data_IF_043241999150
#
_entry.id   IF_043241999150
#
_cell.length_a   1.000
_cell.length_b   1.000
_cell.length_c   1.000
_cell.angle_alpha   90.00
_cell.angle_beta   90.00
_cell.angle_gamma   90.00
#
_symmetry.space_group_name_H-M   'P 1'
#
loop_
_entity.id
_entity.type
_entity.pdbx_description
1 polymer ?
#
# COMPACT_ATOMS: atom_id res chain seq x y z
N UNK A 1 20.23 5.94 -17.81
CA UNK A 1 19.52 6.55 -18.88
C UNK A 1 19.49 5.56 -20.24
N UNK A 2 20.30 4.71 -20.04
CA UNK A 2 20.00 4.22 -21.67
C UNK A 2 18.71 2.78 -22.17
N UNK A 3 18.46 2.64 -20.98
CA UNK A 3 17.63 1.44 -20.75
C UNK A 3 16.27 1.86 -21.50
N UNK A 4 15.81 3.51 -21.78
CA UNK A 4 13.99 4.16 -22.41
C UNK A 4 14.31 4.06 -23.66
N UNK A 5 15.65 3.69 -24.42
CA UNK A 5 15.34 3.86 -25.75
C UNK A 5 14.83 2.19 -26.21
N UNK A 6 15.34 1.28 -25.84
CA UNK A 6 15.38 0.22 -26.22
C UNK A 6 13.41 -0.27 -25.98
N UNK A 7 12.72 -0.19 -25.17
CA UNK A 7 11.71 -0.07 -24.81
C UNK A 7 10.55 0.16 -25.51
N UNK A 8 11.12 1.09 -26.40
CA UNK A 8 10.08 2.36 -27.27
C UNK A 8 9.74 1.81 -28.83
N UNK A 9 11.35 0.88 -29.19
CA UNK A 9 11.49 0.02 -30.40
C UNK A 9 10.23 -0.78 -30.58
N UNK A 10 10.02 -1.94 -29.17
CA UNK A 10 9.99 -3.19 -29.44
C UNK A 10 8.33 -3.30 -28.78
N UNK A 11 7.48 -2.26 -28.57
CA UNK A 11 6.16 -2.70 -27.94
C UNK A 11 5.07 -1.07 -28.72
N UNK A 12 4.04 -1.41 -29.52
CA UNK A 12 3.24 -0.92 -29.54
C UNK A 12 2.23 -0.38 -29.03
N UNK A 13 2.49 -1.38 -27.55
CA UNK A 13 1.70 -0.91 -26.56
C UNK A 13 2.10 0.37 -25.55
N UNK A 14 3.09 1.52 -25.68
CA UNK A 14 3.34 2.24 -24.72
C UNK A 14 3.27 3.10 -25.09
N UNK A 15 1.86 3.94 -25.25
CA UNK A 15 1.29 5.14 -25.43
C UNK A 15 1.63 6.08 -24.66
N UNK A 16 2.62 7.32 -24.94
CA UNK A 16 3.07 8.30 -24.06
C UNK A 16 2.02 9.24 -23.75
N UNK A 17 1.29 8.97 -22.30
CA UNK A 17 0.39 10.22 -21.79
C UNK A 17 0.54 10.93 -20.82
N UNK A 18 1.99 11.72 -21.12
CA UNK A 18 2.28 12.81 -20.58
C UNK A 18 3.10 12.43 -19.67
N UNK A 19 3.71 13.68 -18.41
CA UNK A 19 4.57 13.85 -17.28
C UNK A 19 3.49 14.13 -15.86
N UNK A 20 2.38 14.67 -16.29
CA UNK A 20 1.41 15.09 -15.17
C UNK A 20 0.19 14.47 -15.91
N UNK A 21 -0.48 13.49 -15.19
CA UNK A 21 -2.03 13.14 -14.75
C UNK A 21 -2.57 13.72 -13.63
N UNK A 22 -3.60 14.11 -14.13
CA UNK A 22 -4.85 14.19 -12.32
C UNK A 22 -5.08 12.72 -12.05
N UNK A 23 -4.79 12.59 -11.19
CA UNK A 23 -5.09 10.87 -10.55
C UNK A 23 -6.69 10.84 -10.43
N UNK A 24 -7.08 9.90 -11.59
CA UNK A 24 -8.70 9.08 -11.75
C UNK A 24 -9.05 8.87 -10.58
N UNK A 25 -9.87 9.35 -9.77
CA UNK A 25 -10.53 8.87 -8.99
C UNK A 25 -11.84 8.06 -9.50
N UNK A 26 -11.98 7.47 -10.84
CA UNK A 26 -12.83 7.20 -11.52
C UNK A 26 -12.86 6.04 -11.97
N UNK A 27 -13.66 4.62 -11.54
CA UNK A 27 -13.65 2.98 -12.01
C UNK A 27 -13.33 3.27 -13.49
N UNK A 28 -13.46 1.82 -13.53
CA UNK A 28 -13.27 1.38 -15.52
C UNK A 28 -14.03 1.92 -15.91
N UNK A 29 -15.81 1.63 -15.11
CA UNK A 29 -16.81 2.27 -15.85
C UNK A 29 -16.95 3.72 -15.60
N UNK A 30 -16.18 4.91 -15.42
CA UNK A 30 -16.18 6.09 -15.55
C UNK A 30 -17.02 6.82 -14.16
N UNK A 31 -17.60 6.07 -13.63
CA UNK A 31 -18.42 6.10 -11.77
C UNK A 31 -17.48 6.72 -11.28
N UNK A 32 -17.58 7.64 -9.67
CA UNK A 32 -16.70 7.86 -9.09
C UNK A 32 -16.80 6.51 -7.75
N UNK A 33 -15.08 6.25 -7.51
CA UNK A 33 -15.08 5.24 -6.51
C UNK A 33 -15.76 6.16 -5.30
N UNK A 34 -15.41 6.76 -5.24
CA UNK A 34 -15.18 7.68 -4.01
C UNK A 34 -16.71 7.85 -3.66
N UNK A 35 -17.04 7.08 -2.51
CA UNK A 35 -18.71 6.53 -1.44
C UNK A 35 -19.43 5.62 -2.19
N UNK A 36 -18.45 4.76 -3.61
CA UNK A 36 -19.24 3.89 -3.81
C UNK A 36 -19.06 2.76 -2.80
N UNK A 37 -19.66 2.70 -1.84
CA UNK A 37 -19.12 1.33 -0.69
C UNK A 37 -20.27 0.82 -1.02
N UNK A 38 -20.32 -0.57 -1.52
CA UNK A 38 -21.65 -1.74 -1.28
C UNK A 38 -21.91 -2.29 0.14
N UNK A 39 -22.08 -1.32 0.96
CA UNK A 39 -22.24 -2.28 2.09
C UNK A 39 -23.72 -3.07 2.41
N UNK A 40 -24.74 -2.87 1.05
CA UNK A 40 -25.86 -4.26 1.16
C UNK A 40 -25.00 -5.56 0.48
N UNK A 41 -24.24 -5.31 -0.71
CA UNK A 41 -23.55 -6.43 -1.03
C UNK A 41 -22.49 -7.00 0.53
N UNK A 42 -21.62 -6.48 1.05
CA UNK A 42 -20.68 -7.25 2.11
C UNK A 42 -21.75 -7.66 3.27
N UNK A 43 -22.98 -6.68 3.72
CA UNK A 43 -23.77 -7.93 4.35
C UNK A 43 -24.69 -8.94 3.78
N UNK A 44 -24.48 -9.40 3.07
CA UNK A 44 -24.67 -10.82 2.36
C UNK A 44 -24.66 -11.85 2.66
N UNK A 45 -25.09 -12.69 3.27
CA UNK A 45 -24.62 -14.02 3.59
C UNK A 45 -23.64 -15.09 3.07
N UNK A 46 -23.54 -15.10 1.86
CA UNK A 46 -22.71 -15.30 0.52
C UNK A 46 -21.48 -14.82 1.24
N UNK A 47 -21.43 -13.48 0.80
CA UNK A 47 -20.07 -12.68 1.31
C UNK A 47 -19.55 -12.41 2.21
N UNK A 48 -20.12 -12.26 4.00
CA UNK A 48 -19.70 -12.28 4.79
C UNK A 48 -18.92 -12.92 5.61
N UNK A 49 -18.59 -14.20 5.19
CA UNK A 49 -17.57 -14.83 5.67
C UNK A 49 -16.17 -14.65 4.64
N UNK A 50 -16.19 -14.11 3.98
CA UNK A 50 -14.74 -13.65 3.41
C UNK A 50 -14.67 -12.35 3.58
N UNK A 51 -15.67 -11.39 4.32
CA UNK A 51 -14.97 -10.13 4.44
C UNK A 51 -14.70 -10.33 5.81
N UNK A 52 -15.45 -11.15 6.84
CA UNK A 52 -15.16 -11.48 8.23
C UNK A 52 -13.34 -11.78 8.34
N UNK A 53 -13.24 -12.94 7.23
CA UNK A 53 -11.75 -13.42 7.27
C UNK A 53 -10.88 -12.38 6.76
N UNK A 54 -11.17 -11.36 5.57
CA UNK A 54 -9.94 -10.29 5.44
C UNK A 54 -10.10 -9.49 6.31
N UNK A 55 -10.88 -8.97 7.24
CA UNK A 55 -10.69 -8.08 8.15
C UNK A 55 -9.57 -9.01 9.60
N UNK A 56 -9.87 -9.93 10.00
CA UNK A 56 -9.32 -11.21 10.95
C UNK A 56 -7.82 -10.98 10.20
N UNK A 57 -7.58 -11.02 8.76
CA UNK A 57 -6.58 -11.48 8.47
C UNK A 57 -5.62 -10.07 8.33
N UNK A 58 -6.11 -8.85 8.09
CA UNK A 58 -5.82 -7.44 8.17
C UNK A 58 -5.51 -6.87 9.63
N UNK A 59 -6.24 -7.51 10.57
CA UNK A 59 -6.31 -7.27 12.08
C UNK A 59 -4.64 -8.10 12.34
N UNK A 60 -4.46 -8.89 12.54
CA UNK A 60 -3.20 -9.70 12.26
C UNK A 60 -2.15 -9.70 11.72
N UNK A 61 -2.23 -9.18 10.26
CA UNK A 61 -1.27 -8.56 9.54
C UNK A 61 -0.72 -7.26 9.90
N UNK A 62 -1.61 -5.97 10.44
CA UNK A 62 -1.48 -5.41 11.17
C UNK A 62 -0.82 -5.24 12.47
N UNK A 63 -1.19 -6.07 13.41
CA UNK A 63 -0.50 -6.52 14.61
C UNK A 63 0.99 -6.85 14.60
N UNK A 64 1.06 -7.60 13.51
CA UNK A 64 2.09 -8.58 13.46
C UNK A 64 3.47 -7.57 12.43
N UNK A 65 3.03 -6.72 11.41
CA UNK A 65 3.76 -5.69 11.05
C UNK A 65 4.03 -4.68 11.85
N UNK A 66 3.25 -3.90 12.87
CA UNK A 66 3.52 -2.78 13.90
C UNK A 66 4.38 -3.38 14.96
N UNK A 67 4.47 -4.89 15.45
CA UNK A 67 4.68 -5.22 16.47
C UNK A 67 6.81 -5.24 15.67
N UNK A 68 6.94 -5.66 14.57
CA UNK A 68 7.89 -5.95 13.88
C UNK A 68 8.61 -4.90 13.37
N UNK A 69 7.80 -3.90 13.08
CA UNK A 69 8.40 -2.11 12.96
C UNK A 69 8.86 -1.44 14.52
N UNK A 70 8.32 -1.48 15.05
CA UNK A 70 8.36 -1.17 16.44
C UNK A 70 9.59 -1.74 17.53
N UNK A 71 9.42 -3.43 17.07
CA UNK A 71 11.36 -4.15 17.61
C UNK A 71 12.04 -3.20 16.70
N UNK A 72 12.17 -2.98 15.45
CA UNK A 72 13.35 -2.32 14.92
C UNK A 72 13.26 -0.99 15.21
N UNK A 73 12.53 -0.25 15.74
CA UNK A 73 12.40 1.06 15.70
C UNK A 73 12.82 1.37 17.31
N UNK A 74 13.25 0.52 18.39
CA UNK A 74 13.62 0.20 19.52
C UNK A 74 11.99 1.26 20.09
N UNK A 75 10.71 0.91 20.20
CA UNK A 75 9.98 1.27 20.68
C UNK A 75 8.82 0.22 21.03
N UNK A 76 9.75 -0.35 22.55
CA UNK A 76 9.12 -1.71 23.14
C UNK A 76 9.30 -1.13 24.71
N UNK A 77 8.70 -1.59 25.51
CA UNK A 77 8.69 -1.11 26.88
C UNK A 77 9.57 -2.27 27.29
N UNK A 78 9.60 -1.98 28.87
CA UNK A 78 10.71 -2.99 29.37
C UNK A 78 9.59 -4.71 28.82
N UNK A 79 8.77 -4.68 29.17
CA UNK A 79 8.05 -5.85 29.40
C UNK A 79 7.45 -6.76 27.74
N UNK A 80 8.57 -5.94 26.69
CA UNK A 80 8.35 -6.41 25.85
C UNK A 80 6.79 -5.83 24.83
N UNK A 81 6.33 -4.45 25.45
CA UNK A 81 4.94 -4.33 25.01
C UNK A 81 5.03 -3.17 23.90
N UNK A 82 4.44 -3.44 22.48
CA UNK A 82 4.56 -1.80 21.99
C UNK A 82 3.95 -1.14 22.65
N UNK A 83 4.80 0.33 22.62
CA UNK A 83 4.76 1.71 23.03
C UNK A 83 3.77 2.43 22.07
N UNK A 84 2.33 2.78 23.08
CA UNK A 84 1.18 3.12 22.48
C UNK A 84 0.57 2.49 21.39
N UNK A 85 0.47 0.70 21.63
CA UNK A 85 0.43 -0.19 20.72
C UNK A 85 -0.97 -0.01 20.03
N UNK A 86 -2.04 0.45 20.85
CA UNK A 86 -3.58 0.88 20.62
C UNK A 86 -3.75 2.10 19.78
N UNK A 87 -2.86 2.87 19.88
CA UNK A 87 -2.70 3.78 19.02
C UNK A 87 -2.49 3.72 17.72
N UNK A 88 -1.67 3.18 17.69
CA UNK A 88 -1.37 2.89 16.01
C UNK A 88 -1.73 1.81 15.67
N UNK A 89 -2.84 0.93 16.50
CA UNK A 89 -3.81 0.16 15.65
C UNK A 89 -4.87 0.85 15.39
N UNK A 90 -5.19 1.97 16.06
CA UNK A 90 -6.92 2.67 15.87
C UNK A 90 -6.23 3.53 14.88
N UNK A 91 -4.67 4.08 14.26
CA UNK A 91 -4.30 4.76 13.29
C UNK A 91 -4.48 4.13 12.04
N UNK A 92 -4.05 2.59 12.24
CA UNK A 92 -4.17 1.76 10.71
C UNK A 92 -5.68 1.78 10.66
N UNK A 93 -6.53 1.52 11.50
CA UNK A 93 -8.02 1.00 10.83
C UNK A 93 -8.77 2.14 10.46
N UNK A 94 -8.53 3.69 11.02
CA UNK A 94 -9.16 4.64 10.80
C UNK A 94 -8.28 5.23 9.23
N UNK A 95 -7.23 5.01 9.01
CA UNK A 95 -6.49 4.92 7.45
C UNK A 95 -6.90 4.00 6.69
N UNK A 96 -7.34 3.08 6.66
CA UNK A 96 -8.12 2.00 6.37
C UNK A 96 -9.82 2.23 5.75
N UNK A 97 -10.59 2.72 6.74
CA UNK A 97 -12.09 3.26 6.57
C UNK A 97 -11.99 4.62 5.97
N UNK A 98 -10.73 5.54 5.91
CA UNK A 98 -10.71 6.21 4.87
C UNK A 98 -10.41 6.08 3.68
N UNK A 99 -9.80 5.08 3.75
CA UNK A 99 -9.24 4.50 1.92
C UNK A 99 -10.20 3.69 1.25
N UNK A 100 -10.96 3.14 2.47
CA UNK A 100 -12.39 2.55 1.41
C UNK A 100 -13.24 3.39 1.49
N UNK A 101 -13.68 4.63 1.67
CA UNK A 101 -14.36 5.85 1.71
C UNK A 101 -14.08 6.75 0.00
N UNK A 102 -12.80 6.38 -0.09
CA UNK A 102 -12.43 7.05 -1.09
C UNK A 102 -12.31 5.91 -2.32
N UNK A 103 -12.70 4.98 -2.16
CA UNK A 103 -12.58 3.51 -3.13
C UNK A 103 -11.33 3.05 -3.76
N UNK A 104 -10.60 2.87 -2.62
CA UNK A 104 -9.20 2.35 -2.47
C UNK A 104 -9.18 1.60 -1.63
N UNK A 105 -8.15 0.43 -1.75
CA UNK A 105 -8.13 -0.62 -1.35
C UNK A 105 -7.44 -0.50 0.35
N UNK A 106 -7.69 -1.25 1.58
CA UNK A 106 -7.74 -0.89 2.72
C UNK A 106 -6.14 0.03 2.96
N UNK A 107 -5.85 0.41 3.96
CA UNK A 107 -4.07 0.96 4.12
C UNK A 107 -3.44 0.27 5.15
N UNK A 108 -2.58 -0.29 4.13
CA UNK A 108 -1.56 -1.54 6.35
C UNK A 108 -0.76 -0.88 6.18
N UNK A 109 -0.42 -1.16 7.26
CA UNK A 109 1.54 -0.99 7.52
C UNK A 109 2.61 -2.05 7.15
N UNK A 110 2.98 -1.34 6.24
CA UNK A 110 4.41 -1.93 5.80
C UNK A 110 5.21 -2.69 6.36
N UNK A 111 5.42 -3.94 5.85
CA UNK A 111 6.38 -4.64 6.67
C UNK A 111 7.96 -4.25 6.29
N UNK A 112 8.32 -4.03 4.94
CA UNK A 112 9.53 -3.07 4.25
C UNK A 112 9.57 -1.80 5.53
N UNK A 113 9.05 -1.12 5.93
CA UNK A 113 9.20 0.02 6.74
C UNK A 113 10.36 -0.31 7.78
N UNK A 114 10.51 -1.67 8.24
CA UNK A 114 11.20 -1.58 9.30
C UNK A 114 12.76 -1.86 8.60
N UNK A 115 12.27 -2.13 7.33
CA UNK A 115 14.50 -1.81 6.80
C UNK A 115 14.34 0.19 7.11
N UNK A 116 13.63 0.92 6.55
CA UNK A 116 13.96 1.95 6.03
C UNK A 116 13.62 2.75 8.37
N UNK A 117 13.34 2.42 9.25
CA UNK A 117 13.21 2.34 10.39
C UNK A 117 14.89 2.01 11.32
N UNK A 118 15.06 0.38 10.39
CA UNK A 118 16.55 0.06 10.97
C UNK A 118 17.57 1.14 10.19
N UNK A 119 17.23 1.97 9.41
CA UNK A 119 18.26 2.79 8.54
C UNK A 119 18.09 4.33 9.33
N UNK A 120 17.38 4.37 10.12
CA UNK A 120 17.38 6.00 11.17
C UNK A 120 15.62 6.60 10.98
N UNK A 121 15.16 6.14 10.07
CA UNK A 121 13.36 6.63 9.80
C UNK A 121 12.78 6.24 10.95
N UNK A 122 12.80 6.31 12.63
CA UNK A 122 12.32 6.38 13.59
C UNK A 122 11.15 7.82 13.97
N UNK A 123 11.10 8.77 13.18
CA UNK A 123 10.63 9.81 13.88
C UNK A 123 9.18 9.99 12.72
N UNK A 124 8.27 10.59 13.53
CA UNK A 124 7.02 10.99 12.56
C UNK A 124 7.04 11.94 11.02
N UNK A 125 7.93 12.60 11.40
CA UNK A 125 8.43 13.42 10.60
C UNK A 125 8.78 12.96 9.08
N UNK A 126 9.71 11.74 9.13
CA UNK A 126 9.86 10.76 8.34
C UNK A 126 8.33 10.42 7.42
N UNK A 127 7.30 9.64 8.60
CA UNK A 127 6.25 9.21 7.43
C UNK A 127 5.68 10.40 7.27
N UNK A 128 5.57 11.38 7.59
CA UNK A 128 4.62 12.49 7.07
C UNK A 128 5.55 12.84 5.41
N UNK A 129 6.88 13.25 5.38
CA UNK A 129 7.61 13.39 4.08
C UNK A 129 7.73 12.21 2.99
N UNK A 130 7.41 11.30 3.45
CA UNK A 130 7.17 9.98 2.88
C UNK A 130 5.51 10.13 2.84
N UNK A 131 4.65 10.32 3.30
CA UNK A 131 3.64 10.25 2.59
C UNK A 131 3.31 11.34 1.80
N UNK A 132 3.65 12.51 1.81
CA UNK A 132 3.71 13.64 0.88
C UNK A 132 4.61 13.01 -0.82
N UNK A 133 5.45 12.55 -0.50
CA UNK A 133 6.24 12.03 -1.53
C UNK A 133 5.01 11.32 -2.30
N UNK A 134 4.47 10.12 -1.70
CA UNK A 134 3.44 9.35 -2.07
C UNK A 134 2.18 10.02 -2.77
N UNK A 135 1.49 10.71 -2.28
CA UNK A 135 1.15 11.68 -3.00
C UNK A 135 1.11 12.47 -4.57
N UNK A 136 2.83 13.13 -3.96
CA UNK A 136 2.77 13.67 -5.47
C UNK A 136 2.98 12.65 -6.84
N UNK A 137 3.12 11.29 -6.10
CA UNK A 137 3.52 10.42 -6.70
C UNK A 137 2.29 10.16 -7.43
N UNK A 138 1.34 10.58 -6.92
CA UNK A 138 -0.30 10.12 -7.53
C UNK A 138 -0.70 11.13 -9.45
N UNK A 139 0.79 12.14 -8.94
CA UNK A 139 0.10 13.17 -10.57
C UNK A 139 1.31 12.28 -11.41
N UNK A 140 2.60 11.57 -10.72
CA UNK A 140 3.22 11.14 -11.88
C UNK A 140 2.95 9.91 -12.26
N UNK A 141 1.48 8.88 -11.85
CA UNK A 141 1.04 7.84 -12.09
C UNK A 141 1.44 7.61 -13.56
N UNK A 142 1.14 8.75 -15.06
CA UNK A 142 1.95 8.15 -16.30
C UNK A 142 2.56 7.50 -16.53
N UNK A 143 3.59 7.89 -15.36
CA UNK A 143 5.15 7.21 -15.52
C UNK A 143 5.21 5.36 -15.33
N UNK A 144 4.65 4.93 -14.45
CA UNK A 144 3.76 3.78 -13.74
C UNK A 144 3.84 2.74 -15.26
N UNK A 145 2.80 3.44 -16.48
CA UNK A 145 2.84 2.73 -17.52
C UNK A 145 3.50 2.66 -18.25
N UNK A 146 4.77 3.36 -18.42
CA UNK A 146 6.08 2.77 -19.04
C UNK A 146 6.78 1.66 -18.72
N UNK A 147 6.67 1.11 -17.10
CA UNK A 147 7.15 0.31 -16.98
C UNK A 147 6.32 -1.48 -17.73
N UNK A 148 6.77 -2.14 -18.45
CA UNK A 148 6.63 -3.32 -19.16
C UNK A 148 6.37 -4.42 -18.37
N UNK A 149 4.97 -4.62 -18.64
CA UNK A 149 5.09 -5.88 -17.27
C UNK A 149 5.68 -7.16 -17.15
N UNK A 150 6.64 -7.60 -18.48
CA UNK A 150 7.49 -8.13 -18.08
C UNK A 150 8.52 -8.04 -16.90
N UNK A 151 9.05 -6.23 -16.83
CA UNK A 151 10.21 -6.52 -16.00
C UNK A 151 9.13 -6.14 -14.34
N UNK A 152 8.38 -6.15 -14.17
CA UNK A 152 7.80 -5.85 -13.26
C UNK A 152 7.21 -7.68 -12.06
N UNK A 153 7.35 -8.45 -13.09
CA UNK A 153 6.56 -9.74 -13.01
C UNK A 153 7.75 -10.76 -12.24
N UNK A 154 9.30 -10.52 -12.52
CA UNK A 154 10.04 -11.45 -12.09
C UNK A 154 10.65 -10.64 -10.43
N UNK A 155 10.47 -9.51 -10.53
CA UNK A 155 10.55 -8.78 -9.01
C UNK A 155 9.51 -9.31 -8.39
N UNK A 156 8.32 -9.20 -8.77
CA UNK A 156 6.91 -9.69 -7.65
C UNK A 156 7.70 -11.11 -7.24
N UNK A 157 8.00 -12.14 -8.09
CA UNK A 157 8.19 -12.94 -7.98
C UNK A 157 9.11 -13.48 -6.91
N UNK A 158 10.35 -12.96 -7.01
CA UNK A 158 11.40 -12.53 -6.04
C UNK A 158 10.76 -12.29 -4.96
N UNK A 159 10.12 -11.24 -4.51
CA UNK A 159 9.60 -10.64 -2.74
C UNK A 159 8.71 -11.83 -2.53
N UNK A 160 8.24 -12.62 -3.06
CA UNK A 160 7.13 -13.65 -3.04
C UNK A 160 7.85 -14.55 -2.19
N UNK A 161 9.14 -14.96 -3.08
CA UNK A 161 10.33 -15.89 -2.32
C UNK A 161 10.78 -15.31 -0.98
N UNK A 162 11.07 -14.38 -1.10
CA UNK A 162 11.40 -13.78 0.33
C UNK A 162 10.36 -13.62 1.36
N UNK A 163 9.41 -13.78 1.31
CA UNK A 163 8.77 -13.51 2.17
C UNK A 163 8.07 -15.11 2.74
N UNK A 164 8.53 -15.91 1.44
CA UNK A 164 8.23 -17.92 2.04
C UNK A 164 8.95 -18.04 2.91
N UNK A 165 10.49 -17.18 2.82
CA UNK A 165 12.04 -17.58 3.53
C UNK A 165 11.90 -17.10 5.13
N UNK A 166 10.92 -17.04 5.67
CA UNK A 166 10.92 -16.71 7.06
C UNK A 166 9.88 -17.20 7.79
#
# INVERSE_FOLDING_TARGET
>A
MQFRFIGLIFDPAVKYHGLVAMPSLTGEDGKSLIFSLDIMGALQPTVLPSVLALVMTAVFDATGTIRAVAGQANLLDKDNQIINGGKALTSDSVSSIFSGLVGAAPAAVYIESAAGTAAGGKTGLTATVVGVLFLMILFLSPLSFLIPGYATAPALMYVGLLMQKR
#
